data_IF_015338977753
#
_entry.id   IF_015338977753
#
_cell.length_a   1.000
_cell.length_b   1.000
_cell.length_c   1.000
_cell.angle_alpha   90.00
_cell.angle_beta   90.00
_cell.angle_gamma   90.00
#
_symmetry.space_group_name_H-M   'P 1'
#
loop_
_entity.id
_entity.type
_entity.pdbx_description
1 polymer ?
#
# COMPACT_ATOMS: atom_id res chain seq x y z
N UNK A 1 2.66 12.19 18.95
CA UNK A 1 2.94 11.61 17.75
C UNK A 1 4.07 10.58 18.36
N UNK A 2 3.97 9.51 17.92
CA UNK A 2 4.32 8.22 17.96
C UNK A 2 6.05 8.59 16.46
N UNK A 3 7.02 8.10 17.99
CA UNK A 3 8.17 7.94 16.51
C UNK A 3 8.52 6.56 16.09
N UNK A 4 9.20 6.40 15.16
CA UNK A 4 9.68 5.10 14.63
C UNK A 4 11.00 4.77 15.88
N UNK A 5 10.89 3.52 16.30
CA UNK A 5 11.56 2.84 17.21
C UNK A 5 12.95 2.01 16.66
N UNK A 6 12.58 1.64 15.09
CA UNK A 6 13.53 0.95 14.74
C UNK A 6 14.40 1.43 13.78
N UNK A 7 13.53 2.80 12.82
CA UNK A 7 14.79 3.41 11.43
C UNK A 7 14.80 4.92 12.03
N UNK A 8 15.15 5.77 11.63
CA UNK A 8 14.99 7.07 11.77
C UNK A 8 14.82 7.22 10.14
N UNK A 9 13.79 8.06 9.54
CA UNK A 9 13.38 8.45 8.29
C UNK A 9 14.19 9.67 7.88
N UNK A 10 14.40 10.44 8.70
CA UNK A 10 14.83 11.57 7.90
C UNK A 10 16.88 11.94 7.68
N UNK A 11 17.03 10.40 8.08
CA UNK A 11 18.59 10.21 7.64
C UNK A 11 18.87 8.71 6.71
N UNK A 12 17.77 8.42 6.31
CA UNK A 12 17.63 7.63 5.02
C UNK A 12 18.26 8.17 4.12
N UNK A 13 19.27 7.31 3.04
CA UNK A 13 19.14 7.37 1.09
C UNK A 13 17.89 7.66 0.81
N UNK A 14 18.27 7.94 -0.37
CA UNK A 14 16.64 7.98 -1.19
C UNK A 14 16.29 6.39 -1.44
N UNK A 15 17.38 5.83 -1.89
CA UNK A 15 16.86 4.04 -2.13
C UNK A 15 17.04 3.47 -0.50
N UNK A 16 17.25 3.63 0.26
CA UNK A 16 17.00 3.06 1.80
C UNK A 16 15.51 3.38 2.24
N UNK A 17 15.05 4.73 1.82
CA UNK A 17 13.65 5.33 2.15
C UNK A 17 12.56 4.48 1.00
N UNK A 18 12.91 4.66 0.51
CA UNK A 18 11.74 4.12 -0.97
C UNK A 18 11.87 2.62 -0.70
N UNK A 19 13.18 2.23 0.02
CA UNK A 19 12.70 0.42 -0.06
C UNK A 19 11.95 0.01 0.88
N UNK A 20 12.38 0.99 2.54
CA UNK A 20 11.46 0.75 3.42
C UNK A 20 9.83 1.56 3.52
N UNK A 21 8.86 2.40 2.60
CA UNK A 21 8.24 2.81 2.33
C UNK A 21 6.84 2.27 1.13
N UNK A 22 8.10 1.85 0.27
CA UNK A 22 7.27 1.84 -1.21
C UNK A 22 6.22 1.01 -1.29
N UNK A 23 6.17 -0.19 -0.44
CA UNK A 23 5.13 -1.43 -0.02
C UNK A 23 3.96 -0.35 0.56
N UNK A 24 4.19 0.72 1.63
CA UNK A 24 2.93 1.19 2.07
C UNK A 24 1.78 1.22 0.98
N UNK A 25 1.96 1.55 -0.36
CA UNK A 25 1.11 1.79 -1.29
C UNK A 25 1.17 0.79 -1.83
N UNK A 26 0.24 -0.42 -2.36
CA UNK A 26 0.64 -1.41 -3.16
C UNK A 26 1.35 -1.06 -4.59
N UNK A 27 2.24 -1.70 -4.93
CA UNK A 27 3.05 -1.11 -6.45
C UNK A 27 2.79 -0.03 -6.88
N UNK A 28 3.21 0.93 -5.85
CA UNK A 28 3.17 2.21 -6.19
C UNK A 28 3.80 3.23 -5.25
N UNK A 29 5.28 2.94 -5.67
CA UNK A 29 6.90 3.25 -4.97
C UNK A 29 7.03 4.60 -5.21
N UNK A 30 5.98 5.39 -6.00
CA UNK A 30 6.02 6.76 -6.49
C UNK A 30 5.49 7.98 -5.23
N UNK A 31 4.89 7.17 -5.00
CA UNK A 31 4.57 7.72 -3.23
C UNK A 31 5.96 8.18 -2.17
N UNK A 32 6.29 7.12 -1.90
CA UNK A 32 7.30 7.28 -1.07
C UNK A 32 8.30 8.12 -2.09
N UNK A 33 9.11 8.03 -2.89
CA UNK A 33 9.53 8.66 -3.84
C UNK A 33 9.30 10.08 -3.36
N UNK A 34 8.23 10.57 -3.67
CA UNK A 34 7.65 11.83 -3.94
C UNK A 34 7.86 12.33 -2.49
N UNK A 35 7.88 11.58 -1.51
CA UNK A 35 7.62 11.75 0.00
C UNK A 35 9.18 12.39 0.42
N UNK A 36 10.09 11.22 0.09
CA UNK A 36 11.36 12.15 -0.03
C UNK A 36 11.78 12.85 -0.74
N UNK A 37 11.12 13.38 -1.46
CA UNK A 37 11.41 14.54 -2.63
C UNK A 37 11.20 15.89 -2.05
N UNK A 38 10.03 15.63 -1.61
CA UNK A 38 9.57 16.86 -0.34
C UNK A 38 10.69 17.18 1.08
N UNK A 39 11.85 16.61 0.64
CA UNK A 39 13.10 16.69 1.77
C UNK A 39 13.33 16.13 3.19
N UNK A 40 13.90 16.01 4.03
CA UNK A 40 13.62 14.98 5.16
C UNK A 40 14.48 16.29 5.87
N UNK A 41 13.37 16.29 6.93
CA UNK A 41 13.96 17.07 8.55
C UNK A 41 13.27 15.98 9.64
N UNK A 42 13.73 16.29 11.20
CA UNK A 42 13.06 15.76 11.69
C UNK A 42 11.68 15.06 12.42
N UNK A 43 10.93 16.04 11.69
CA UNK A 43 9.24 15.83 11.77
C UNK A 43 8.84 14.59 10.98
N UNK A 44 9.55 14.07 10.12
CA UNK A 44 9.34 12.98 9.62
C UNK A 44 9.63 11.29 9.96
N UNK A 45 10.34 11.83 11.81
CA UNK A 45 10.69 10.92 12.45
C UNK A 45 9.95 10.48 13.23
N UNK A 46 8.36 11.06 12.94
CA UNK A 46 6.84 10.51 13.74
C UNK A 46 6.11 9.95 12.65
N UNK A 47 5.82 8.92 13.16
CA UNK A 47 4.89 7.94 12.21
C UNK A 47 3.79 9.19 11.56
N UNK A 48 3.01 9.85 12.40
CA UNK A 48 1.83 10.75 11.79
C UNK A 48 2.33 12.08 10.81
N UNK A 49 3.45 12.13 10.94
CA UNK A 49 4.11 13.33 10.19
C UNK A 49 4.17 12.80 8.86
N UNK A 50 4.83 11.67 9.04
CA UNK A 50 4.90 11.03 7.73
C UNK A 50 3.90 9.97 6.85
N UNK A 51 3.11 9.85 7.48
CA UNK A 51 2.01 9.10 6.82
C UNK A 51 0.76 10.45 6.75
N UNK A 52 0.90 11.21 7.45
CA UNK A 52 0.39 12.45 6.60
C UNK A 52 0.72 12.94 5.10
N UNK A 53 1.95 13.56 5.19
CA UNK A 53 2.55 13.76 4.32
C UNK A 53 2.69 12.88 2.73
N UNK A 54 2.46 11.55 2.83
CA UNK A 54 2.37 10.63 2.14
C UNK A 54 0.81 10.64 1.53
N UNK A 55 -0.41 10.79 2.69
CA UNK A 55 -1.06 10.65 2.32
C UNK A 55 -1.46 11.92 1.30
N UNK A 56 -1.19 13.01 1.83
CA UNK A 56 -1.47 14.23 0.86
C UNK A 56 -0.88 14.36 -0.39
N UNK A 57 0.22 13.60 -0.47
CA UNK A 57 0.72 12.92 -1.93
C UNK A 57 0.00 12.79 -2.85
N UNK A 58 -0.78 11.14 -2.53
CA UNK A 58 -1.49 10.63 -3.01
C UNK A 58 -2.70 11.26 -3.37
N UNK A 59 -3.75 12.11 -2.57
CA UNK A 59 -4.90 12.59 -2.62
C UNK A 59 -4.38 13.88 -3.08
N UNK A 60 -3.02 14.30 -3.60
CA UNK A 60 -3.40 15.79 -4.67
C UNK A 60 -2.75 15.17 -5.91
N UNK A 61 -2.46 13.87 -5.57
CA UNK A 61 -1.86 13.39 -7.27
C UNK A 61 -3.27 13.26 -8.06
N UNK A 62 -2.34 13.42 -9.63
CA UNK A 62 -3.49 13.57 -10.27
C UNK A 62 -4.72 12.62 -10.70
N UNK A 63 -5.88 12.92 -11.05
CA UNK A 63 -7.05 11.41 -11.35
C UNK A 63 -6.37 10.00 -11.80
N UNK A 64 -5.37 10.14 -12.85
CA UNK A 64 -4.89 9.00 -13.45
C UNK A 64 -3.76 8.18 -13.02
N UNK A 65 -2.97 9.15 -12.09
CA UNK A 65 -2.18 8.37 -10.45
C UNK A 65 -2.90 7.96 -9.59
N UNK A 66 -4.07 8.24 -8.90
CA UNK A 66 -4.91 7.85 -8.15
C UNK A 66 -5.64 6.54 -8.85
N UNK A 67 -6.37 6.68 -9.72
CA UNK A 67 -6.70 5.71 -10.48
C UNK A 67 -5.57 4.19 -11.13
N UNK A 68 -4.58 4.80 -11.21
CA UNK A 68 -3.53 3.38 -11.80
C UNK A 68 -2.83 2.86 -10.27
N UNK A 69 -2.98 3.35 -9.41
CA UNK A 69 -2.74 3.24 -7.39
C UNK A 69 -3.84 2.28 -7.57
N UNK A 70 -5.06 2.70 -7.75
CA UNK A 70 -6.16 1.64 -7.17
C UNK A 70 -6.38 0.24 -8.23
N UNK A 71 -5.94 0.55 -9.59
CA UNK A 71 -5.94 -0.26 -10.10
C UNK A 71 -4.56 -1.69 -10.23
N UNK A 72 -3.83 -1.17 -9.41
CA UNK A 72 -2.56 -1.94 -9.36
C UNK A 72 -2.67 -2.94 -7.98
N UNK A 73 -3.46 -2.46 -6.93
CA UNK A 73 -4.02 -3.20 -5.99
C UNK A 73 -4.87 -4.70 -6.32
N UNK A 74 -4.70 -5.92 -6.35
CA UNK A 74 -5.21 -7.10 -6.39
C UNK A 74 -6.30 -6.88 -5.56
N UNK A 75 -7.52 -7.50 -6.77
CA UNK A 75 -8.99 -7.85 -6.37
C UNK A 75 -8.53 -9.09 -4.71
N UNK A 76 -9.63 -8.51 -4.48
CA UNK A 76 -9.99 -9.45 -2.88
C UNK A 76 -10.76 -10.97 -3.73
N UNK A 77 -10.18 -11.83 -2.96
CA UNK A 77 -10.61 -13.24 -3.78
C UNK A 77 -10.16 -13.20 -5.09
N UNK A 78 -9.55 -12.96 -5.93
CA UNK A 78 -8.80 -12.90 -7.30
C UNK A 78 -7.96 -13.84 -7.30
N UNK A 79 -7.72 -13.73 -9.17
CA UNK A 79 -7.39 -14.18 -9.68
C UNK A 79 -5.70 -14.76 -8.90
N UNK A 80 -5.27 -14.06 -8.65
CA UNK A 80 -3.50 -13.55 -7.97
C UNK A 80 -3.80 -14.37 -6.43
N UNK A 81 -5.06 -14.38 -5.82
CA UNK A 81 -4.99 -15.02 -4.29
C UNK A 81 -5.20 -16.07 -4.71
N UNK A 82 -5.44 -16.95 -5.88
CA UNK A 82 -5.91 -17.84 -6.01
C UNK A 82 -5.12 -19.21 -6.86
N UNK A 83 -4.14 -18.10 -7.43
CA UNK A 83 -2.87 -18.35 -8.37
C UNK A 83 -1.66 -18.52 -7.31
N UNK A 84 -1.55 -17.79 -5.64
CA UNK A 84 -0.52 -17.40 -5.06
C UNK A 84 0.22 -16.55 -5.47
N UNK A 85 0.14 -15.30 -6.21
CA UNK A 85 0.54 -14.25 -6.76
C UNK A 85 0.53 -12.71 -5.68
N UNK A 86 -0.50 -12.70 -4.59
CA UNK A 86 -0.23 -11.76 -3.46
C UNK A 86 1.55 -11.64 -3.70
N UNK A 87 1.12 -10.28 -3.02
CA UNK A 87 2.03 -9.67 -2.50
C UNK A 87 2.06 -10.50 -0.70
N UNK A 88 3.00 -10.28 0.04
CA UNK A 88 2.88 -10.70 1.27
C UNK A 88 2.22 -10.19 2.16
N UNK A 89 1.84 -8.74 2.14
CA UNK A 89 1.14 -7.86 2.61
C UNK A 89 -0.33 -8.21 2.14
N UNK A 90 -0.70 -7.90 1.44
CA UNK A 90 -2.42 -8.60 0.87
C UNK A 90 -2.15 -9.88 0.96
N UNK A 91 -1.61 -11.14 1.11
CA UNK A 91 -1.52 -12.37 1.59
C UNK A 91 -1.92 -12.19 3.12
N UNK A 92 -1.59 -11.37 3.85
CA UNK A 92 -1.53 -11.02 5.47
C UNK A 92 -2.84 -10.73 5.53
N UNK A 93 -3.39 -9.81 5.00
CA UNK A 93 -4.40 -9.28 5.16
C UNK A 93 -5.74 -9.85 4.50
N UNK A 94 -6.13 -10.40 3.24
CA UNK A 94 -6.64 -11.05 2.94
C UNK A 94 -7.34 -12.51 4.00
N UNK A 95 -5.89 -13.19 4.53
CA UNK A 95 -5.91 -13.59 5.52
C UNK A 95 -6.50 -13.62 6.55
N UNK A 96 -6.36 -12.28 6.94
CA UNK A 96 -7.10 -11.65 8.49
C UNK A 96 -8.21 -11.06 8.39
N UNK A 97 -9.12 -11.13 6.90
CA UNK A 97 -10.06 -11.00 6.50
C UNK A 97 -10.87 -12.35 5.86
N UNK A 98 -10.60 -13.22 6.23
CA UNK A 98 -11.16 -14.78 6.64
C UNK A 98 -11.25 -15.27 5.05
N UNK A 99 -10.66 -14.26 3.83
CA UNK A 99 -10.96 -14.71 2.05
C UNK A 99 -10.89 -16.35 2.35
N UNK A 100 -9.63 -16.41 2.50
CA UNK A 100 -9.26 -17.58 2.58
C UNK A 100 -9.96 -19.53 3.43
N UNK A 101 -10.96 -18.36 4.13
CA UNK A 101 -11.91 -19.71 4.72
C UNK A 101 -13.17 -19.72 3.91
N UNK A 102 -13.53 -18.85 2.64
CA UNK A 102 -14.50 -18.40 1.76
C UNK A 102 -14.90 -20.08 1.35
N UNK A 103 -16.09 -20.70 1.10
CA UNK A 103 -16.53 -21.92 0.58
C UNK A 103 -16.61 -21.21 -1.47
N UNK A 104 -16.44 -22.41 -2.12
CA UNK A 104 -16.77 -21.89 -2.88
C UNK A 104 -17.32 -21.01 -3.57
N UNK A 105 -18.99 -21.17 -3.32
CA UNK A 105 -20.27 -20.13 -3.56
C UNK A 105 -19.71 -18.52 -3.24
N UNK A 106 -19.18 -18.79 -1.69
CA UNK A 106 -18.87 -17.43 -1.26
C UNK A 106 -17.59 -16.97 -2.86
N UNK A 107 -16.16 -17.57 -3.16
CA UNK A 107 -15.64 -17.35 -3.80
C UNK A 107 -15.99 -17.32 -4.95
N UNK A 108 -16.94 -17.54 -5.57
CA UNK A 108 -17.83 -17.22 -6.73
C UNK A 108 -18.71 -15.82 -6.80
N UNK A 109 -19.10 -15.76 -5.66
CA UNK A 109 -20.05 -14.29 -5.27
C UNK A 109 -19.36 -13.15 -5.09
N UNK A 110 -17.97 -13.55 -4.84
CA UNK A 110 -16.85 -12.27 -4.78
C UNK A 110 -16.03 -11.97 -6.06
N UNK A 111 -16.01 -13.16 -6.83
CA UNK A 111 -15.72 -12.96 -8.29
C UNK A 111 -16.83 -12.04 -9.02
N UNK A 112 -17.74 -12.38 -8.53
CA UNK A 112 -19.42 -11.67 -9.24
C UNK A 112 -19.04 -10.28 -9.20
N UNK A 113 -18.79 -9.79 -7.57
CA UNK A 113 -18.81 -8.63 -7.36
C UNK A 113 -17.78 -7.71 -7.73
N UNK A 114 -16.67 -8.58 -7.66
CA UNK A 114 -15.31 -7.69 -8.23
C UNK A 114 -15.43 -7.28 -9.77
N UNK A 115 -16.08 -7.96 -10.26
CA UNK A 115 -16.17 -8.33 -12.35
C UNK A 115 -17.30 -6.66 -12.63
N UNK A 116 -18.29 -6.75 -11.29
CA UNK A 116 -19.52 -5.95 -11.60
C UNK A 116 -19.27 -4.27 -11.03
N UNK A 117 -18.27 -4.02 -10.32
CA UNK A 117 -17.39 -2.67 -10.00
C UNK A 117 -16.51 -1.97 -10.61
#
# INVERSE_FOLDING_TARGET
MTAFQTLKPSTLSRDAFVQAFADIYEHSPWVAEKAYDLGQDVSIDQIETLHQRMSDILLSADHQSQLALINAHPDLAGRAAVQGQLTQASTHEQAGAGIHQCTAEEFLRFTELNDAY
#
